data_IF_387082468889
#
_entry.id   IF_387082468889
#
_cell.length_a   1.000
_cell.length_b   1.000
_cell.length_c   1.000
_cell.angle_alpha   90.00
_cell.angle_beta   90.00
_cell.angle_gamma   90.00
#
_symmetry.space_group_name_H-M   'P 1'
#
loop_
_entity.id
_entity.type
_entity.pdbx_description
1 polymer ?
#
# COMPACT_ATOMS: atom_id res chain seq x y z
N UNK A 1 -11.10 -2.61 -8.99
CA UNK A 1 -10.72 -1.10 -8.81
C UNK A 1 -12.56 -0.85 -8.76
N UNK A 2 -12.97 -0.98 -9.70
CA UNK A 2 -14.44 -0.38 -9.84
C UNK A 2 -15.42 -1.00 -8.57
N UNK A 3 -15.20 -2.62 -8.70
CA UNK A 3 -16.39 -2.99 -7.46
C UNK A 3 -15.67 -2.31 -6.24
N UNK A 4 -14.41 -2.19 -6.00
CA UNK A 4 -14.32 -2.25 -4.40
C UNK A 4 -15.13 -0.63 -4.29
N UNK A 5 -14.82 0.64 -5.17
CA UNK A 5 -14.43 1.95 -5.23
C UNK A 5 -16.35 2.06 -5.33
N UNK A 6 -17.25 1.34 -6.14
CA UNK A 6 -18.52 1.40 -5.78
C UNK A 6 -18.96 0.71 -4.14
N UNK A 7 -18.65 0.11 -3.69
CA UNK A 7 -18.36 -0.42 -2.43
C UNK A 7 -18.69 0.93 -1.60
N UNK A 8 -17.96 1.64 -1.60
CA UNK A 8 -17.73 2.39 -0.64
C UNK A 8 -18.36 3.59 -1.28
N UNK A 9 -19.37 3.51 -1.90
CA UNK A 9 -20.58 4.64 -2.29
C UNK A 9 -20.17 5.60 -3.20
N UNK A 10 -18.98 5.31 -4.05
CA UNK A 10 -18.63 5.99 -4.93
C UNK A 10 -19.62 5.90 -6.30
N UNK A 11 -20.34 6.44 -7.16
CA UNK A 11 -20.78 5.93 -8.51
C UNK A 11 -19.54 5.65 -9.83
N UNK A 12 -18.96 4.75 -9.45
CA UNK A 12 -17.69 4.92 -10.79
C UNK A 12 -18.11 3.42 -11.64
N UNK A 13 -17.29 3.73 -13.26
CA UNK A 13 -17.42 2.55 -14.14
C UNK A 13 -15.67 2.90 -14.79
N UNK A 14 -15.68 2.16 -15.23
CA UNK A 14 -14.44 1.70 -16.13
C UNK A 14 -14.26 2.88 -16.71
N UNK A 15 -14.47 3.62 -17.17
CA UNK A 15 -14.11 4.52 -17.93
C UNK A 15 -13.59 6.14 -17.22
N UNK A 16 -14.16 6.18 -15.77
CA UNK A 16 -13.74 6.54 -14.74
C UNK A 16 -11.96 6.84 -14.62
N UNK A 17 -11.53 5.34 -15.34
CA UNK A 17 -10.23 4.97 -14.78
C UNK A 17 -9.35 5.24 -16.19
N UNK A 18 -8.83 6.75 -16.77
CA UNK A 18 -8.19 6.50 -17.85
C UNK A 18 -6.99 6.16 -18.10
N UNK A 19 -6.22 5.87 -16.83
CA UNK A 19 -4.64 5.13 -16.63
C UNK A 19 -4.73 4.57 -15.49
N UNK A 20 -4.06 2.96 -15.65
CA UNK A 20 -3.84 1.81 -14.68
C UNK A 20 -2.76 1.76 -14.73
N UNK A 21 -2.28 1.16 -13.90
CA UNK A 21 -0.69 0.43 -13.28
C UNK A 21 -0.63 -0.59 -12.33
N UNK A 22 0.30 -1.40 -12.21
CA UNK A 22 0.09 -2.44 -11.21
C UNK A 22 1.54 -1.89 -10.77
N UNK A 23 2.14 -0.62 -10.71
CA UNK A 23 3.44 -0.08 -10.11
C UNK A 23 2.79 0.97 -9.13
N UNK A 24 3.12 0.82 -7.71
CA UNK A 24 2.79 1.58 -7.02
C UNK A 24 3.27 3.05 -6.77
N UNK A 25 4.81 3.26 -7.15
CA UNK A 25 5.99 4.22 -7.54
C UNK A 25 5.49 4.72 -8.90
N UNK A 26 5.19 4.03 -10.22
CA UNK A 26 4.46 4.71 -11.14
C UNK A 26 3.27 5.37 -10.76
N UNK A 27 2.30 4.42 -10.13
CA UNK A 27 0.84 5.61 -9.56
C UNK A 27 1.48 6.85 -8.81
N UNK A 28 2.25 6.90 -8.21
CA UNK A 28 2.60 8.43 -7.12
C UNK A 28 3.30 8.97 -8.27
N UNK A 29 3.57 9.42 -9.07
CA UNK A 29 4.58 9.39 -9.67
C UNK A 29 3.26 10.57 -11.08
N UNK A 30 2.84 9.81 -11.37
CA UNK A 30 1.48 9.91 -12.32
C UNK A 30 0.37 10.93 -11.46
N UNK A 31 0.21 10.41 -10.23
CA UNK A 31 -0.92 11.79 -9.58
C UNK A 31 0.21 12.96 -9.60
N UNK A 32 1.11 12.44 -8.66
CA UNK A 32 2.21 13.99 -8.51
C UNK A 32 2.26 14.99 -9.76
N UNK A 33 2.25 14.25 -10.97
CA UNK A 33 2.59 14.98 -12.05
C UNK A 33 1.31 15.55 -12.88
N UNK A 34 0.23 15.42 -12.10
CA UNK A 34 -1.45 15.81 -12.47
C UNK A 34 -2.04 14.52 -13.31
N UNK A 35 -1.71 13.95 -13.04
CA UNK A 35 -2.24 12.73 -14.06
C UNK A 35 -3.52 12.41 -13.62
N UNK A 36 -4.27 12.67 -12.69
CA UNK A 36 -5.39 12.61 -12.03
C UNK A 36 -4.99 11.97 -10.29
N UNK A 37 -6.29 11.63 -9.75
CA UNK A 37 -6.37 10.94 -8.78
C UNK A 37 -6.10 9.59 -8.08
N UNK A 38 -5.51 8.99 -7.30
CA UNK A 38 -5.57 8.08 -7.05
C UNK A 38 -5.38 7.23 -5.49
N UNK A 39 -5.88 6.05 -4.82
CA UNK A 39 -6.08 5.24 -3.60
C UNK A 39 -3.65 4.73 -3.84
N UNK A 40 -3.65 5.34 -2.78
CA UNK A 40 -2.36 5.58 -2.07
C UNK A 40 -2.15 4.63 -1.06
N UNK A 41 -1.56 4.18 -0.71
CA UNK A 41 -0.71 2.97 0.98
C UNK A 41 -0.48 4.58 1.44
N UNK A 42 -1.50 4.81 2.78
CA UNK A 42 -1.01 6.41 3.44
C UNK A 42 0.75 6.73 3.72
N UNK A 43 1.06 5.61 4.20
CA UNK A 43 2.14 5.59 4.14
C UNK A 43 3.03 6.39 3.29
N UNK A 44 3.03 5.41 1.90
CA UNK A 44 3.99 6.44 0.83
C UNK A 44 3.23 7.41 0.26
N UNK A 45 2.21 8.09 0.77
CA UNK A 45 1.47 9.56 0.67
C UNK A 45 2.15 10.45 1.52
N UNK A 46 1.70 9.98 2.76
CA UNK A 46 2.32 10.72 4.20
C UNK A 46 3.72 10.87 4.10
N UNK A 47 4.38 11.95 3.65
CA UNK A 47 5.94 12.51 3.95
C UNK A 47 6.39 12.26 2.52
N UNK A 48 5.45 12.63 1.52
CA UNK A 48 6.40 13.05 -0.06
C UNK A 48 5.42 14.11 -0.58
N UNK A 49 6.52 14.88 -0.80
CA UNK A 49 6.28 16.00 -1.79
C UNK A 49 5.53 16.17 -2.93
N UNK A 50 4.24 16.81 -2.94
CA UNK A 50 3.43 17.28 -4.34
C UNK A 50 1.95 16.39 -4.72
N UNK A 51 1.80 15.52 -3.12
CA UNK A 51 0.71 15.05 -2.96
C UNK A 51 -0.47 15.57 -1.67
N UNK A 52 -1.74 15.47 -1.93
CA UNK A 52 -2.44 16.04 -1.13
C UNK A 52 -3.54 14.88 -0.56
N UNK A 53 -4.00 14.51 0.62
CA UNK A 53 -5.36 13.65 0.69
C UNK A 53 -6.23 14.56 1.04
N UNK A 54 -7.39 14.22 -0.27
CA UNK A 54 -8.41 14.95 -0.68
C UNK A 54 -9.71 14.30 -0.21
N UNK A 55 -9.81 13.22 0.23
CA UNK A 55 -10.86 12.62 1.26
C UNK A 55 -10.76 11.66 2.37
N UNK A 56 -10.35 12.67 3.29
CA UNK A 56 -10.02 12.06 4.62
C UNK A 56 -10.71 11.04 5.24
N UNK A 57 -11.99 11.10 5.22
CA UNK A 57 -13.21 11.06 5.97
C UNK A 57 -13.77 8.93 4.67
N UNK A 58 -12.89 9.05 3.93
CA UNK A 58 -13.11 8.12 3.35
C UNK A 58 -12.77 6.49 3.74
N UNK A 59 -13.38 5.43 3.82
CA UNK A 59 -12.71 4.09 4.68
C UNK A 59 -11.52 3.89 3.63
N UNK A 60 -10.70 3.62 5.09
CA UNK A 60 -9.31 2.65 4.25
C UNK A 60 -9.61 1.10 4.01
N UNK A 61 -8.71 0.87 3.29
CA UNK A 61 -8.80 -0.54 2.98
C UNK A 61 -7.21 -0.95 3.71
N UNK A 62 -7.45 -2.08 4.68
CA UNK A 62 -6.42 -2.39 5.27
C UNK A 62 -5.72 -3.54 3.97
N UNK A 63 -4.97 -3.40 3.64
CA UNK A 63 -3.86 -4.54 2.78
C UNK A 63 -3.62 -5.71 3.53
N UNK A 64 -4.17 -6.83 4.03
CA UNK A 64 -3.53 -8.05 4.79
C UNK A 64 -1.56 -8.31 3.78
N UNK A 65 -0.41 -8.08 4.89
CA UNK A 65 0.51 -8.61 4.34
C UNK A 65 0.68 -9.47 4.66
N UNK A 66 1.70 -10.47 4.01
CA UNK A 66 1.66 -12.04 4.16
C UNK A 66 3.43 -12.15 4.23
N UNK A 67 3.85 -12.45 5.09
CA UNK A 67 5.54 -12.85 4.88
C UNK A 67 5.16 -14.48 4.59
N UNK A 68 6.03 -15.16 3.27
CA UNK A 68 5.80 -16.70 3.10
C UNK A 68 6.99 -16.96 2.59
N UNK A 69 7.61 -17.79 2.85
CA UNK A 69 8.75 -18.66 2.65
C UNK A 69 8.13 -20.08 1.52
N UNK A 70 9.09 -20.76 0.70
CA UNK A 70 8.93 -22.61 0.29
C UNK A 70 8.81 -22.83 1.28
N UNK A 71 7.82 -24.06 1.10
CA UNK A 71 7.73 -24.80 2.31
C UNK A 71 8.93 -26.08 2.07
N UNK A 72 9.56 -26.03 1.14
CA UNK A 72 10.97 -27.35 1.25
C UNK A 72 12.15 -26.64 2.15
N UNK A 73 12.37 -24.73 2.65
CA UNK A 73 13.58 -24.43 3.03
C UNK A 73 12.67 -24.09 4.37
N UNK A 74 11.03 -23.90 4.71
CA UNK A 74 11.23 -23.84 5.65
C UNK A 74 11.22 -23.86 7.27
N UNK A 75 11.91 -25.19 7.12
CA UNK A 75 12.50 -25.95 8.69
C UNK A 75 14.13 -25.77 8.54
N UNK A 76 14.91 -24.79 7.76
CA UNK A 76 16.05 -24.40 7.75
C UNK A 76 16.51 -23.64 8.74
N UNK A 77 17.06 -23.96 9.87
CA UNK A 77 17.58 -22.42 11.00
C UNK A 77 17.71 -21.10 10.05
N UNK A 78 18.14 -21.13 9.53
CA UNK A 78 19.14 -19.81 8.51
C UNK A 78 17.46 -19.03 8.42
N UNK A 79 16.98 -19.80 7.55
CA UNK A 79 15.43 -18.89 7.58
C UNK A 79 14.50 -18.91 8.08
N UNK A 80 14.24 -19.92 9.28
CA UNK A 80 13.47 -19.72 10.67
C UNK A 80 13.84 -18.60 11.42
N UNK A 81 15.25 -18.25 11.87
CA UNK A 81 15.98 -17.01 12.30
C UNK A 81 15.53 -15.98 11.76
N UNK A 82 15.50 -15.34 10.16
CA UNK A 82 15.19 -14.89 9.44
C UNK A 82 13.97 -14.12 9.85
N UNK A 83 12.62 -15.54 9.25
CA UNK A 83 11.28 -15.60 9.02
C UNK A 83 11.23 -14.87 10.34
N UNK A 84 11.81 -14.98 11.55
CA UNK A 84 10.83 -15.09 12.84
C UNK A 84 11.71 -13.46 13.57
N UNK A 85 12.80 -12.89 12.93
CA UNK A 85 13.22 -11.72 13.18
C UNK A 85 12.11 -10.79 12.23
N UNK A 86 11.83 -11.54 10.81
CA UNK A 86 11.22 -10.09 10.03
C UNK A 86 9.57 -10.42 10.46
N UNK A 87 8.83 -11.32 10.84
CA UNK A 87 7.62 -11.27 11.28
C UNK A 87 7.56 -10.52 12.79
N UNK A 88 8.71 -10.56 13.89
CA UNK A 88 8.05 -9.56 14.78
C UNK A 88 8.27 -8.45 14.37
N UNK A 89 9.44 -7.75 13.72
CA UNK A 89 9.55 -6.40 13.23
C UNK A 89 8.44 -5.79 12.47
N UNK A 90 8.18 -6.95 11.33
CA UNK A 90 6.77 -6.20 10.35
C UNK A 90 5.28 -6.19 11.75
N UNK A 91 5.34 -6.73 12.49
CA UNK A 91 4.07 -7.15 13.77
C UNK A 91 4.47 -5.72 14.69
N UNK A 92 5.22 -5.59 15.06
CA UNK A 92 5.52 -4.28 16.14
C UNK A 92 5.23 -3.03 15.39
N UNK A 93 6.08 -2.85 13.96
CA UNK A 93 5.95 -1.76 13.25
C UNK A 93 4.28 -2.12 12.53
N UNK A 94 3.20 -1.14 12.64
CA UNK A 94 2.47 -0.80 11.75
C UNK A 94 3.03 -0.19 11.01
N UNK A 95 4.16 0.16 10.04
CA UNK A 95 4.39 0.23 9.26
C UNK A 95 4.68 1.95 9.23
N UNK A 96 4.75 2.27 10.25
CA UNK A 96 4.17 3.93 10.84
C UNK A 96 5.69 4.49 11.69
N UNK A 97 5.99 3.66 11.82
CA UNK A 97 7.87 4.34 12.40
C UNK A 97 8.83 4.94 11.53
N UNK A 98 8.44 4.38 10.21
CA UNK A 98 9.76 4.49 9.78
C UNK A 98 9.51 5.74 8.41
N UNK A 99 9.10 6.45 8.40
CA UNK A 99 8.78 8.24 7.92
C UNK A 99 9.45 8.97 9.39
N UNK A 100 9.16 8.20 10.67
CA UNK A 100 9.33 9.43 11.66
C UNK A 100 10.55 9.28 11.88
N UNK A 101 11.82 9.59 11.35
CA UNK A 101 13.25 9.97 11.76
C UNK A 101 13.93 10.63 10.62
N UNK A 102 13.18 11.77 10.40
CA UNK A 102 14.66 12.74 10.13
C UNK A 102 14.06 13.87 9.88
#
# INVERSE_FOLDING_TARGET
LVPQVSAMGFPVTKDNFGVTTSNGCAMYELVREGAGIAFLPTILAEGRLGLERILPDAPSFNMETWLVTHREIQTSRRIRLTFDHLAEELAKDRWASLITRS
#
